data_IF_682950898946
#
_entry.id   IF_682950898946
#
_cell.length_a   1.000
_cell.length_b   1.000
_cell.length_c   1.000
_cell.angle_alpha   90.00
_cell.angle_beta   90.00
_cell.angle_gamma   90.00
#
_symmetry.space_group_name_H-M   'P 1'
#
loop_
_entity.id
_entity.type
_entity.pdbx_description
1 polymer ?
#
# COMPACT_ATOMS: atom_id res chain seq x y z
N UNK A 1 5.20 24.97 33.83
CA UNK A 1 3.90 24.54 33.63
C UNK A 1 5.38 23.23 32.70
N UNK A 2 4.37 22.04 33.83
CA UNK A 2 4.78 20.26 33.38
C UNK A 2 3.43 19.48 32.68
N UNK A 3 2.95 19.78 32.23
CA UNK A 3 1.60 18.75 31.56
C UNK A 3 1.19 19.48 30.73
N UNK A 4 0.67 18.94 29.44
CA UNK A 4 -0.38 19.14 28.25
C UNK A 4 -1.17 18.07 28.90
N UNK A 5 -2.49 18.29 29.69
CA UNK A 5 -3.52 17.70 29.82
C UNK A 5 -4.44 17.49 28.55
N UNK A 6 -4.48 16.02 27.99
CA UNK A 6 -4.93 15.78 26.19
C UNK A 6 -6.33 15.17 27.08
N UNK A 7 -7.43 15.53 26.24
CA UNK A 7 -8.81 14.87 26.41
C UNK A 7 -9.27 14.15 25.44
N UNK A 8 -8.99 13.24 25.01
CA UNK A 8 -9.06 13.19 23.60
C UNK A 8 -9.73 11.25 23.76
N UNK A 9 -10.86 11.12 22.87
CA UNK A 9 -11.38 9.87 23.05
C UNK A 9 -10.75 8.94 21.95
N UNK A 10 -10.30 7.84 22.05
CA UNK A 10 -9.69 7.22 21.28
C UNK A 10 -10.49 6.12 20.93
N UNK A 11 -10.58 6.25 19.44
CA UNK A 11 -11.51 4.88 19.05
C UNK A 11 -10.57 3.99 18.33
N UNK A 12 -10.56 2.83 19.05
CA UNK A 12 -9.95 1.71 19.05
C UNK A 12 -10.37 0.81 17.47
N UNK A 13 -9.42 0.40 16.47
CA UNK A 13 -10.05 -0.81 15.30
C UNK A 13 -10.32 -2.03 16.26
N UNK A 14 -11.36 -2.85 16.06
CA UNK A 14 -12.25 -4.13 15.91
C UNK A 14 -10.93 -4.90 16.40
N UNK A 15 -9.75 -5.22 15.49
CA UNK A 15 -8.23 -5.71 15.62
C UNK A 15 -7.06 -5.61 16.63
N UNK A 16 -7.55 -4.58 17.59
CA UNK A 16 -6.50 -3.58 18.53
C UNK A 16 -7.31 -3.55 19.69
N UNK A 17 -6.33 -4.15 20.74
CA UNK A 17 -6.45 -3.73 22.17
C UNK A 17 -5.76 -2.54 22.50
N UNK A 18 -6.83 -1.96 23.47
CA UNK A 18 -5.64 -0.84 24.19
C UNK A 18 -5.07 -1.54 25.64
N UNK A 19 -4.07 -1.07 25.62
CA UNK A 19 -2.97 -1.73 26.95
C UNK A 19 -3.74 -1.24 28.35
N UNK A 20 -3.16 -1.91 29.64
CA UNK A 20 -3.28 -1.63 30.83
C UNK A 20 -3.28 -0.20 30.91
N UNK A 21 -3.82 0.56 31.73
CA UNK A 21 -3.10 1.60 32.36
C UNK A 21 -1.83 1.84 32.86
N UNK A 22 -1.40 0.54 33.52
CA UNK A 22 0.35 0.47 33.69
C UNK A 22 1.26 0.70 32.97
N UNK A 23 0.47 -0.01 31.67
CA UNK A 23 1.64 0.35 30.52
C UNK A 23 1.06 1.10 29.85
N UNK A 24 0.45 1.91 30.13
CA UNK A 24 0.46 3.82 29.58
C UNK A 24 -0.72 3.44 28.26
N UNK A 25 -2.03 2.45 28.51
CA UNK A 25 -3.06 2.67 27.53
C UNK A 25 -2.97 2.50 26.20
N UNK A 26 -2.23 3.68 25.40
CA UNK A 26 -2.24 3.37 23.80
C UNK A 26 -1.28 2.50 23.79
N UNK A 27 -0.94 1.86 23.02
CA UNK A 27 -0.11 0.97 22.40
C UNK A 27 1.26 1.37 21.02
N UNK A 28 0.90 2.50 21.20
CA UNK A 28 2.05 2.91 20.07
C UNK A 28 2.02 4.32 20.52
N UNK A 29 3.38 5.27 20.29
CA UNK A 29 3.85 6.55 20.53
C UNK A 29 3.49 7.25 19.74
N UNK A 30 2.57 8.22 20.03
CA UNK A 30 2.64 9.61 19.05
C UNK A 30 2.92 10.61 19.47
N UNK A 31 3.68 11.42 18.52
CA UNK A 31 4.20 12.70 18.76
C UNK A 31 3.69 13.93 17.75
N UNK A 32 2.58 14.73 18.37
CA UNK A 32 2.41 16.32 18.01
C UNK A 32 2.91 17.20 17.99
N UNK A 33 3.79 17.82 16.53
CA UNK A 33 4.31 18.94 16.63
C UNK A 33 3.33 20.37 16.17
N UNK A 34 3.11 20.80 16.99
CA UNK A 34 2.48 22.47 16.31
C UNK A 34 3.45 23.69 16.22
N UNK A 35 3.67 23.72 15.05
CA UNK A 35 4.12 25.51 14.74
C UNK A 35 3.41 26.15 15.04
N UNK A 36 3.80 27.10 15.42
CA UNK A 36 2.63 28.36 15.78
C UNK A 36 3.69 29.63 15.72
N UNK A 37 3.16 30.44 15.20
CA UNK A 37 4.16 31.74 14.60
C UNK A 37 4.20 32.76 15.92
N UNK A 38 3.48 32.51 16.90
CA UNK A 38 3.62 33.48 18.23
C UNK A 38 3.90 32.39 19.77
N UNK A 39 4.60 32.68 20.30
CA UNK A 39 5.15 31.94 21.91
C UNK A 39 4.34 31.69 22.12
N UNK A 40 4.44 30.49 22.90
CA UNK A 40 3.37 30.16 24.19
C UNK A 40 3.20 31.02 25.01
N UNK A 41 2.78 31.94 25.56
CA UNK A 41 2.25 33.09 26.57
C UNK A 41 0.76 33.25 26.80
N UNK A 42 0.71 33.86 27.97
CA UNK A 42 -0.42 33.89 28.36
C UNK A 42 -1.20 35.47 27.82
N UNK A 43 -2.24 35.25 27.68
CA UNK A 43 -2.94 36.13 26.89
C UNK A 43 -4.49 36.40 26.83
N UNK A 44 -4.96 37.58 27.76
CA UNK A 44 -6.33 37.76 27.51
C UNK A 44 -6.64 38.55 26.41
N UNK A 45 -7.68 38.21 26.12
CA UNK A 45 -8.09 39.35 25.47
C UNK A 45 -9.52 40.21 25.59
N UNK A 46 -9.65 40.03 27.37
CA UNK A 46 -10.67 40.87 28.20
C UNK A 46 -10.35 41.50 28.59
N UNK A 47 -9.20 41.14 29.88
CA UNK A 47 -8.47 41.84 30.58
C UNK A 47 -7.16 42.08 30.30
N UNK A 48 -7.21 43.32 31.14
CA UNK A 48 -5.68 43.80 31.11
C UNK A 48 -4.96 43.58 31.80
N UNK A 49 -4.87 42.52 32.28
CA UNK A 49 -3.91 41.58 33.40
C UNK A 49 -4.12 40.02 32.88
N UNK A 50 -3.23 39.87 32.85
CA UNK A 50 -3.21 38.15 32.59
C UNK A 50 -3.00 36.98 34.17
N UNK A 51 -2.57 38.03 35.02
CA UNK A 51 -3.19 37.56 36.57
C UNK A 51 -4.47 37.46 37.13
N UNK A 52 -5.42 37.67 36.43
CA UNK A 52 -6.77 38.22 36.73
C UNK A 52 -7.52 36.84 36.08
N UNK A 53 -7.62 35.97 37.11
CA UNK A 53 -8.02 34.88 36.34
C UNK A 53 -9.58 34.06 36.08
N UNK A 54 -10.54 35.13 37.04
CA UNK A 54 -11.72 34.65 37.34
C UNK A 54 -12.61 34.45 36.10
N UNK A 55 -12.49 34.96 34.54
CA UNK A 55 -12.93 35.06 33.78
C UNK A 55 -12.26 34.61 32.54
N UNK A 56 -10.92 33.60 33.28
CA UNK A 56 -9.93 33.08 32.36
C UNK A 56 -10.78 31.57 31.88
N UNK A 57 -10.56 31.13 30.41
CA UNK A 57 -10.30 29.77 29.91
C UNK A 57 -8.91 29.57 30.23
N UNK A 58 -8.31 28.33 30.45
CA UNK A 58 -7.26 27.60 30.79
C UNK A 58 -6.26 28.54 31.33
N UNK A 59 -6.73 29.46 32.26
CA UNK A 59 -6.10 30.38 33.00
C UNK A 59 -5.18 31.36 31.83
N UNK A 60 -5.82 31.62 31.11
CA UNK A 60 -5.11 32.79 29.83
C UNK A 60 -4.14 32.04 28.76
N UNK A 61 -3.78 31.01 29.40
CA UNK A 61 -3.00 29.83 28.40
C UNK A 61 -3.78 29.47 27.44
N UNK A 62 -3.15 29.42 26.20
CA UNK A 62 -3.43 29.36 24.64
C UNK A 62 -4.05 27.86 24.96
N UNK A 63 -5.10 27.52 23.91
CA UNK A 63 -5.45 26.25 23.45
C UNK A 63 -5.40 26.07 22.26
N UNK A 64 -4.82 24.97 21.67
CA UNK A 64 -5.04 24.63 19.89
C UNK A 64 -6.00 23.11 20.24
N UNK A 65 -7.08 23.79 19.34
CA UNK A 65 -8.03 21.81 18.72
C UNK A 65 -7.36 21.43 17.46
N UNK A 66 -7.15 20.56 17.46
CA UNK A 66 -6.79 19.65 15.97
C UNK A 66 -7.77 18.89 16.17
N UNK A 67 -7.59 18.46 14.63
CA UNK A 67 -8.85 17.00 14.60
C UNK A 67 -7.91 16.26 13.53
N UNK A 68 -8.26 15.06 13.58
CA UNK A 68 -7.74 13.95 12.77
C UNK A 68 -8.80 13.16 11.35
N UNK A 69 -9.98 13.56 11.70
CA UNK A 69 -10.95 13.44 10.91
C UNK A 69 -10.41 13.32 9.03
N UNK A 70 -10.32 14.52 8.87
CA UNK A 70 -9.65 14.66 7.41
C UNK A 70 -8.50 13.80 7.15
N UNK A 71 -7.98 13.17 8.19
CA UNK A 71 -6.65 12.28 7.80
C UNK A 71 -6.61 11.01 8.22
N UNK A 72 -7.80 10.46 8.47
CA UNK A 72 -8.05 9.11 8.65
C UNK A 72 -8.03 8.28 7.18
N UNK A 73 -7.59 7.02 7.58
CA UNK A 73 -7.63 5.86 6.42
C UNK A 73 -8.62 6.10 5.93
N UNK A 74 -9.64 6.50 4.74
CA UNK A 74 -10.74 6.09 4.25
C UNK A 74 -10.67 4.97 3.15
N UNK A 75 -11.91 4.20 3.20
CA UNK A 75 -11.99 3.03 1.89
C UNK A 75 -12.92 3.32 0.97
N UNK A 76 -12.08 3.31 -0.19
CA UNK A 76 -12.76 3.29 -1.94
C UNK A 76 -12.65 4.42 -2.40
N UNK A 77 -11.47 5.30 -1.78
CA UNK A 77 -10.91 6.37 -2.79
C UNK A 77 -10.65 5.92 -3.82
N UNK A 78 -11.17 6.19 -5.28
CA UNK A 78 -11.13 5.56 -6.46
C UNK A 78 -9.49 6.76 -6.75
N UNK A 79 -9.18 7.91 -6.10
CA UNK A 79 -8.28 8.59 -6.82
C UNK A 79 -6.76 7.76 -5.93
N UNK A 80 -6.65 6.82 -5.21
CA UNK A 80 -5.54 6.62 -4.29
C UNK A 80 -5.70 5.02 -5.03
N UNK A 81 -7.02 4.16 -5.12
CA UNK A 81 -7.00 2.87 -5.96
C UNK A 81 -6.53 3.08 -7.25
N UNK A 82 -6.30 4.31 -8.27
CA UNK A 82 -5.29 4.16 -9.22
C UNK A 82 -4.04 4.07 -9.57
N UNK A 83 -3.56 4.88 -8.39
CA UNK A 83 -2.21 5.29 -7.89
C UNK A 83 -1.44 3.86 -7.23
N UNK A 84 -2.12 3.06 -6.92
CA UNK A 84 -1.84 1.85 -6.18
C UNK A 84 -1.37 0.86 -7.43
N UNK A 85 -2.99 1.08 -8.35
CA UNK A 85 -2.57 0.18 -9.42
C UNK A 85 -1.66 0.36 -10.27
N UNK A 86 -0.73 1.54 -10.04
CA UNK A 86 1.00 1.88 -10.68
C UNK A 86 2.18 0.85 -10.23
N UNK A 87 1.64 0.62 -8.96
CA UNK A 87 2.78 -0.03 -8.17
C UNK A 87 2.76 -1.93 -8.99
N UNK A 88 1.74 -1.92 -9.53
CA UNK A 88 1.33 -3.61 -10.40
C UNK A 88 2.54 -3.59 -10.82
N UNK A 89 3.60 -4.34 -10.68
CA UNK A 89 4.77 -4.60 -12.18
C UNK A 89 4.65 -6.57 -11.92
N UNK A 90 5.81 -6.32 -13.07
CA UNK A 90 6.16 -7.78 -13.84
C UNK A 90 7.67 -8.42 -12.95
N UNK A 91 8.17 -9.03 -12.45
CA UNK A 91 9.57 -9.42 -12.21
C UNK A 91 10.26 -10.65 -12.71
N UNK A 92 11.66 -10.74 -13.09
CA UNK A 92 11.78 -9.48 -13.80
C UNK A 92 11.47 -9.14 -15.04
N UNK A 93 11.99 -8.31 -14.77
CA UNK A 93 11.58 -7.38 -16.26
C UNK A 93 12.76 -6.76 -16.85
N UNK A 94 13.30 -7.17 -18.32
CA UNK A 94 13.33 -8.01 -18.76
C UNK A 94 13.63 -9.55 -18.25
N UNK A 95 13.33 -10.34 -18.36
CA UNK A 95 13.49 -11.57 -18.35
C UNK A 95 14.31 -12.05 -19.62
N UNK A 96 15.52 -12.26 -19.18
CA UNK A 96 17.21 -12.91 -19.55
C UNK A 96 17.12 -14.58 -19.30
N UNK A 97 16.28 -15.56 -19.42
CA UNK A 97 16.61 -16.92 -19.73
C UNK A 97 17.26 -16.86 -18.13
N UNK A 98 16.74 -16.76 -16.74
CA UNK A 98 17.09 -16.71 -15.52
C UNK A 98 16.10 -15.90 -14.59
N UNK A 99 15.65 -16.15 -13.74
CA UNK A 99 15.35 -15.58 -12.41
C UNK A 99 15.62 -16.22 -11.30
N UNK A 100 15.59 -15.43 -9.85
CA UNK A 100 16.51 -15.28 -8.51
C UNK A 100 15.27 -16.56 -8.15
N UNK A 101 13.96 -16.69 -8.69
CA UNK A 101 13.04 -17.10 -8.05
C UNK A 101 12.87 -18.62 -8.53
N UNK A 102 13.94 -19.18 -9.60
CA UNK A 102 13.99 -20.53 -10.40
C UNK A 102 14.74 -21.48 -8.97
N UNK A 103 13.82 -22.13 -9.11
CA UNK A 103 14.75 -23.46 -7.92
C UNK A 103 15.50 -24.49 -8.69
N UNK A 104 15.31 -24.76 -9.88
CA UNK A 104 16.40 -25.53 -10.76
C UNK A 104 16.43 -25.32 -12.14
N UNK A 105 17.43 -25.88 -13.15
CA UNK A 105 17.28 -25.56 -13.97
C UNK A 105 15.94 -25.43 -15.49
N UNK A 106 15.58 -26.42 -14.97
CA UNK A 106 13.84 -26.27 -15.58
C UNK A 106 12.91 -25.62 -15.54
N UNK A 107 13.05 -24.80 -14.02
CA UNK A 107 12.09 -24.15 -13.82
C UNK A 107 12.45 -22.20 -14.45
N UNK A 108 11.96 -22.14 -14.98
CA UNK A 108 11.05 -21.05 -15.61
C UNK A 108 10.31 -20.11 -14.71
N UNK A 109 10.60 -18.94 -14.06
CA UNK A 109 9.60 -18.09 -13.01
C UNK A 109 9.28 -17.09 -12.89
N UNK A 110 8.37 -16.09 -13.72
CA UNK A 110 8.20 -14.94 -13.41
C UNK A 110 7.29 -14.73 -12.34
N UNK A 111 6.86 -13.26 -12.08
CA UNK A 111 5.91 -12.81 -10.97
C UNK A 111 5.46 -11.63 -11.02
N UNK A 112 4.46 -11.51 -10.74
CA UNK A 112 3.99 -10.25 -10.99
C UNK A 112 3.13 -10.17 -9.36
N UNK A 113 3.62 -8.86 -9.30
CA UNK A 113 3.63 -8.24 -7.53
C UNK A 113 2.60 -7.10 -7.67
N UNK A 114 2.61 -7.09 -6.39
CA UNK A 114 1.44 -5.87 -5.76
C UNK A 114 0.53 -6.07 -6.76
N UNK A 115 -0.41 -7.38 -6.32
CA UNK A 115 -1.58 -7.44 -7.20
C UNK A 115 -2.44 -7.60 -5.26
N UNK A 116 -3.69 -7.19 -6.53
CA UNK A 116 -4.77 -7.09 -4.96
C UNK A 116 -5.27 -8.35 -4.67
N UNK A 117 -6.08 -8.35 -3.99
CA UNK A 117 -6.81 -9.95 -3.61
C UNK A 117 -7.47 -10.62 -4.37
N UNK A 118 -8.14 -9.59 -5.78
CA UNK A 118 -9.28 -10.02 -6.50
C UNK A 118 -8.63 -9.11 -7.74
N UNK A 119 -8.61 -10.42 -8.70
CA UNK A 119 -8.14 -9.49 -9.92
C UNK A 119 -7.96 -10.38 -11.11
N UNK A 120 -8.06 -10.26 -12.42
CA UNK A 120 -8.13 -10.93 -13.62
C UNK A 120 -6.69 -10.59 -13.92
N UNK A 121 -6.07 -11.36 -14.39
CA UNK A 121 -4.33 -11.66 -15.23
C UNK A 121 -4.92 -12.16 -16.24
N UNK A 122 -4.78 -11.31 -17.30
CA UNK A 122 -4.86 -11.84 -18.82
C UNK A 122 -3.63 -11.58 -19.11
N UNK A 123 -2.44 -12.56 -20.48
CA UNK A 123 -1.47 -12.41 -21.26
C UNK A 123 -1.76 -12.60 -22.38
N UNK A 124 -1.23 -11.82 -23.46
CA UNK A 124 -1.63 -11.65 -24.69
C UNK A 124 0.31 -11.47 -25.54
N UNK A 125 0.02 -12.56 -26.44
CA UNK A 125 1.16 -11.68 -27.69
C UNK A 125 1.03 -10.34 -28.31
N UNK A 126 1.83 -10.04 -28.70
CA UNK A 126 1.91 -8.70 -29.54
C UNK A 126 0.81 -8.81 -30.89
N UNK A 127 0.41 -10.09 -31.15
CA UNK A 127 -0.94 -10.17 -31.78
C UNK A 127 -2.23 -10.07 -31.47
N UNK A 128 -2.15 -10.24 -29.88
CA UNK A 128 -3.61 -9.97 -29.48
C UNK A 128 -4.10 -11.10 -29.07
N UNK A 129 -3.24 -12.39 -29.53
CA UNK A 129 -3.66 -13.95 -29.04
C UNK A 129 -3.41 -13.84 -27.57
N UNK A 130 -4.82 -14.88 -26.96
CA UNK A 130 -4.45 -15.38 -25.50
C UNK A 130 -3.67 -16.74 -25.18
N UNK A 131 -2.69 -16.40 -24.52
CA UNK A 131 -1.59 -16.85 -24.24
C UNK A 131 -2.35 -17.29 -22.70
N UNK A 132 -2.24 -16.90 -21.56
CA UNK A 132 -2.62 -17.07 -20.58
C UNK A 132 -3.82 -16.93 -19.64
N UNK A 133 -4.22 -17.09 -19.24
CA UNK A 133 -5.47 -16.49 -18.07
C UNK A 133 -5.48 -16.64 -16.56
N UNK A 134 -5.44 -15.87 -15.75
CA UNK A 134 -5.61 -16.32 -14.64
C UNK A 134 -6.63 -15.55 -13.94
N UNK A 135 -7.45 -16.19 -12.95
CA UNK A 135 -8.50 -15.51 -12.16
C UNK A 135 -7.84 -15.66 -10.39
N UNK A 136 -7.22 -14.46 -10.09
CA UNK A 136 -7.11 -14.39 -8.70
C UNK A 136 -8.48 -14.11 -7.82
N UNK A 137 -8.04 -14.63 -6.54
CA UNK A 137 -9.12 -14.39 -5.19
C UNK A 137 -8.25 -14.81 -4.24
N UNK A 138 -7.78 -14.24 -4.02
CA UNK A 138 -6.71 -14.86 -2.97
C UNK A 138 -5.79 -14.03 -2.54
N UNK A 139 -5.39 -14.13 -0.93
CA UNK A 139 -4.87 -12.97 -0.09
C UNK A 139 -3.22 -12.62 -0.46
N UNK A 140 -2.45 -13.81 -1.18
CA UNK A 140 -1.23 -12.94 -1.82
C UNK A 140 -1.16 -11.75 -2.67
N UNK A 141 -0.11 -11.44 -2.58
CA UNK A 141 -0.16 -10.27 -3.40
C UNK A 141 0.83 -10.16 -4.75
N UNK A 142 1.01 -11.15 -5.18
CA UNK A 142 1.88 -11.69 -6.23
C UNK A 142 1.11 -12.64 -6.78
N UNK A 143 1.34 -13.18 -8.18
CA UNK A 143 0.83 -14.27 -9.08
C UNK A 143 2.29 -14.71 -9.36
N UNK A 144 2.35 -16.13 -9.66
CA UNK A 144 3.47 -16.68 -10.29
C UNK A 144 2.92 -17.57 -12.04
N UNK A 145 4.20 -17.03 -12.94
CA UNK A 145 4.05 -17.34 -14.19
C UNK A 145 5.04 -18.14 -14.66
N UNK A 146 4.78 -19.43 -15.10
CA UNK A 146 5.95 -20.94 -15.35
C UNK A 146 5.85 -20.45 -16.60
N UNK A 147 5.75 -19.20 -17.56
CA UNK A 147 6.43 -18.93 -19.19
C UNK A 147 5.76 -19.94 -19.93
N UNK A 148 4.60 -20.71 -19.53
CA UNK A 148 3.80 -21.67 -20.61
C UNK A 148 2.15 -20.99 -20.68
N UNK A 149 1.62 -21.09 -22.21
CA UNK A 149 0.04 -20.85 -22.16
C UNK A 149 -0.64 -22.16 -21.46
N UNK A 150 -2.31 -21.59 -22.04
CA UNK A 150 -3.30 -22.17 -21.54
C UNK A 150 -3.17 -23.68 -22.07
N UNK A 151 -2.19 -24.43 -22.92
CA UNK A 151 -1.91 -25.70 -22.87
C UNK A 151 -1.15 -26.20 -22.41
N UNK A 152 -0.31 -25.65 -21.51
CA UNK A 152 1.09 -26.03 -20.98
C UNK A 152 2.30 -26.47 -21.60
N UNK A 153 2.09 -25.67 -22.97
CA UNK A 153 3.10 -25.55 -23.65
C UNK A 153 4.29 -23.95 -23.48
N UNK A 154 5.21 -24.25 -23.36
CA UNK A 154 6.68 -23.22 -23.08
C UNK A 154 6.10 -21.93 -24.42
N UNK A 155 6.35 -20.47 -23.78
CA UNK A 155 5.84 -19.52 -24.95
C UNK A 155 7.45 -19.11 -25.78
N UNK A 156 7.31 -18.76 -25.92
CA UNK A 156 8.34 -18.36 -27.36
C UNK A 156 9.30 -17.24 -26.63
N UNK A 157 10.16 -16.92 -26.73
CA UNK A 157 11.09 -15.73 -26.59
C UNK A 157 10.15 -14.82 -27.15
N UNK A 158 10.14 -13.25 -26.48
CA UNK A 158 9.77 -12.53 -27.60
C UNK A 158 8.71 -11.16 -26.51
N UNK A 159 7.80 -10.14 -27.12
CA UNK A 159 7.11 -9.03 -26.19
C UNK A 159 5.88 -9.89 -25.88
N UNK A 160 5.89 -9.43 -25.17
CA UNK A 160 4.18 -10.18 -24.51
C UNK A 160 3.23 -8.73 -23.29
N UNK A 161 1.96 -8.72 -23.77
CA UNK A 161 1.39 -7.57 -23.07
C UNK A 161 0.16 -8.18 -22.25
N UNK A 162 0.58 -8.18 -20.73
CA UNK A 162 -0.06 -8.13 -19.44
C UNK A 162 -1.25 -7.04 -19.08
N UNK A 163 -2.28 -7.37 -19.24
CA UNK A 163 -3.45 -6.82 -18.84
C UNK A 163 -3.66 -7.37 -17.10
N UNK A 164 -4.00 -6.16 -16.44
CA UNK A 164 -4.74 -6.69 -14.98
C UNK A 164 -5.85 -6.11 -14.76
N UNK A 165 -6.86 -6.44 -14.69
CA UNK A 165 -8.30 -6.22 -14.22
C UNK A 165 -8.52 -5.96 -13.21
N UNK A 166 -8.54 -5.15 -12.19
CA UNK A 166 -9.09 -5.12 -10.90
C UNK A 166 -10.59 -4.68 -11.02
N UNK A 167 -11.56 -5.50 -10.29
CA UNK A 167 -12.64 -4.91 -10.04
C UNK A 167 -13.08 -3.75 -9.37
N UNK A 168 -13.72 -2.76 -9.73
CA UNK A 168 -13.95 -1.25 -9.22
C UNK A 168 -12.64 -0.22 -8.76
N UNK A 169 -11.41 -0.96 -8.81
CA UNK A 169 -10.22 0.37 -9.49
C UNK A 169 -10.05 0.76 -10.40
N UNK A 170 -10.47 -0.55 -11.86
CA UNK A 170 -9.98 0.02 -13.17
C UNK A 170 -8.64 -1.27 -13.40
N UNK A 171 -7.50 -0.70 -14.47
CA UNK A 171 -7.40 -1.69 -15.22
C UNK A 171 -5.87 -1.03 -15.42
N UNK A 172 -4.87 -2.57 -15.45
CA UNK A 172 -3.12 -1.83 -15.35
C UNK A 172 -2.60 -2.58 -16.93
N UNK A 173 -2.11 -2.34 -17.74
CA UNK A 173 -1.40 -3.10 -19.18
C UNK A 173 0.16 -2.51 -18.54
N UNK A 174 0.97 -3.99 -18.38
CA UNK A 174 2.43 -4.06 -18.28
C UNK A 174 2.61 -4.52 -19.91
N UNK A 175 3.90 -4.41 -20.17
CA UNK A 175 4.86 -4.32 -21.59
C UNK A 175 6.24 -5.65 -20.75
N UNK A 176 5.99 -6.59 -21.30
CA UNK A 176 7.23 -7.81 -20.53
C UNK A 176 8.02 -8.26 -21.59
N UNK A 177 9.33 -8.31 -21.50
CA UNK A 177 10.53 -9.09 -22.75
C UNK A 177 10.40 -10.16 -22.11
N UNK A 178 10.64 -11.61 -22.56
CA UNK A 178 11.00 -12.93 -22.13
C UNK A 178 12.24 -13.18 -23.17
N UNK A 179 13.08 -13.61 -22.94
CA UNK A 179 14.20 -14.35 -23.82
C UNK A 179 14.34 -15.63 -22.88
N UNK A 180 13.90 -16.99 -23.49
CA UNK A 180 13.74 -18.18 -23.51
C UNK A 180 14.87 -18.83 -23.62
N UNK A 181 15.24 -20.27 -22.74
CA UNK A 181 16.60 -20.63 -22.76
C UNK A 181 16.19 -21.57 -24.05
N UNK A 182 17.03 -21.97 -25.13
CA UNK A 182 17.20 -22.71 -25.96
C UNK A 182 16.64 -24.29 -25.19
N UNK A 183 15.44 -25.53 -25.17
CA UNK A 183 14.71 -26.20 -24.83
C UNK A 183 16.22 -27.47 -25.29
N UNK A 184 17.14 -27.73 -24.65
CA UNK A 184 18.08 -29.00 -24.20
C UNK A 184 17.48 -30.64 -23.56
N UNK A 185 17.47 -31.13 -24.97
CA UNK A 185 16.83 -32.12 -24.55
C UNK A 185 18.04 -33.25 -24.35
N UNK A 186 18.64 -33.28 -24.22
CA UNK A 186 20.10 -34.06 -23.99
C UNK A 186 20.31 -34.86 -23.17
N UNK A 187 19.70 -34.48 -21.88
CA UNK A 187 19.70 -35.47 -20.40
C UNK A 187 18.11 -35.28 -19.89
N UNK A 188 17.24 -36.37 -19.97
CA UNK A 188 16.28 -37.18 -18.95
C UNK A 188 16.69 -37.56 -17.95
#
# INVERSE_FOLDING_TARGET
>A
FRACTWVGSSLVNEDFELLSPEEGLIPNDCRVKLRVAKEYAKYSPTQQSVEETETSENFWNPHYTFTTRDIAAGTGDVAVLKDVLNDINIVPNPYYAYSEYESNKIDNRVKITNLPEQCTVTIYNVNGTLVRQYQKADPQTSLDWDLKNHKNIPIAGGVYIIHVDVPEAGEKILKWFGVMRPVDLDNF
#
